data_IF_848413420872
#
_entry.id   IF_848413420872
#
_cell.length_a   1.000
_cell.length_b   1.000
_cell.length_c   1.000
_cell.angle_alpha   90.00
_cell.angle_beta   90.00
_cell.angle_gamma   90.00
#
_symmetry.space_group_name_H-M   'P 1'
#
loop_
_entity.id
_entity.type
_entity.pdbx_description
1 polymer ?
#
# COMPACT_ATOMS: atom_id res chain seq x y z
N UNK A 1 12.05 21.26 0.32
CA UNK A 1 12.65 20.07 -0.08
C UNK A 1 13.73 19.22 0.40
N UNK A 2 13.70 18.17 1.15
CA UNK A 2 14.99 17.37 1.65
C UNK A 2 15.36 16.82 0.95
N UNK A 3 16.62 17.53 0.69
CA UNK A 3 17.83 16.53 -0.61
C UNK A 3 18.39 14.97 0.33
N UNK A 4 17.80 14.09 -0.03
CA UNK A 4 18.35 12.62 -0.02
C UNK A 4 19.91 12.71 0.12
N UNK A 5 20.14 12.86 0.71
CA UNK A 5 22.11 12.63 0.59
C UNK A 5 22.23 11.18 0.16
N UNK A 6 22.63 11.31 -0.62
CA UNK A 6 23.07 9.71 -1.13
C UNK A 6 24.05 9.36 -0.16
N UNK A 7 23.75 7.87 0.32
CA UNK A 7 24.60 7.13 1.37
C UNK A 7 25.87 6.74 0.51
N UNK A 8 26.26 7.04 -0.80
CA UNK A 8 27.43 6.37 -1.75
C UNK A 8 27.71 7.35 -2.82
N UNK A 9 28.84 8.00 -2.51
CA UNK A 9 28.92 8.83 -4.07
C UNK A 9 29.47 7.46 -5.03
N UNK A 10 28.34 8.42 -6.30
CA UNK A 10 27.94 7.43 -7.25
C UNK A 10 28.68 8.40 -8.51
N UNK A 11 29.02 8.96 -8.57
CA UNK A 11 29.52 10.46 -9.37
C UNK A 11 30.70 10.16 -10.31
N UNK A 12 31.41 9.04 -9.77
CA UNK A 12 32.28 8.81 -10.82
C UNK A 12 32.52 7.15 -11.36
N UNK A 13 31.60 6.49 -11.16
CA UNK A 13 31.32 5.17 -11.71
C UNK A 13 30.40 5.19 -12.65
N UNK A 14 30.44 3.75 -13.80
CA UNK A 14 29.88 3.48 -14.81
C UNK A 14 28.99 2.75 -13.85
N UNK A 15 27.72 2.91 -14.24
CA UNK A 15 26.62 2.78 -13.49
C UNK A 15 25.45 1.52 -14.56
N UNK A 16 25.08 0.85 -14.25
CA UNK A 16 24.54 0.03 -15.29
C UNK A 16 22.51 0.59 -15.18
N UNK A 17 22.11 0.68 -16.05
CA UNK A 17 20.16 1.38 -16.06
C UNK A 17 19.50 -0.21 -16.18
N UNK A 18 19.82 -0.81 -14.97
CA UNK A 18 18.29 -1.83 -14.71
C UNK A 18 17.52 -1.84 -13.36
N UNK A 19 16.91 -2.64 -13.03
CA UNK A 19 15.81 -2.60 -11.92
C UNK A 19 16.65 -2.68 -10.50
N UNK A 20 17.77 -3.67 -10.14
CA UNK A 20 18.93 -4.40 -9.65
C UNK A 20 19.85 -2.97 -9.37
N UNK A 21 20.08 -2.18 -10.34
CA UNK A 21 21.16 -1.09 -10.17
C UNK A 21 20.42 -0.23 -9.21
N UNK A 22 22.35 0.54 -8.86
CA UNK A 22 21.89 1.50 -7.35
C UNK A 22 21.25 2.63 -7.70
N UNK A 23 21.10 3.09 -9.14
CA UNK A 23 20.03 4.20 -9.76
C UNK A 23 18.85 3.59 -8.99
N UNK A 24 18.43 2.97 -8.77
CA UNK A 24 16.88 2.68 -8.32
C UNK A 24 16.75 2.55 -7.23
N UNK A 25 17.80 2.28 -6.07
CA UNK A 25 18.05 1.85 -4.83
C UNK A 25 17.04 2.66 -4.01
N UNK A 26 16.40 3.97 -4.37
CA UNK A 26 15.67 4.56 -3.50
C UNK A 26 13.94 4.00 -3.80
N UNK A 27 13.85 3.72 -5.14
CA UNK A 27 12.43 3.08 -5.66
C UNK A 27 12.01 1.88 -4.92
N UNK A 28 13.30 0.96 -5.18
CA UNK A 28 13.44 -0.62 -4.29
C UNK A 28 13.09 -0.25 -3.11
N UNK A 29 13.71 0.38 -2.09
CA UNK A 29 13.96 0.80 -0.72
C UNK A 29 12.70 1.35 -0.54
N UNK A 30 11.59 2.28 -0.67
CA UNK A 30 10.25 2.83 -0.92
C UNK A 30 9.24 1.39 -1.17
N UNK A 31 9.44 1.01 -2.47
CA UNK A 31 8.42 0.19 -2.87
C UNK A 31 8.43 -1.17 -1.69
N UNK A 32 9.78 -1.37 -1.15
CA UNK A 32 9.55 -2.57 0.01
C UNK A 32 9.07 -2.02 0.94
N UNK A 33 9.01 -0.97 1.81
CA UNK A 33 8.30 -0.62 2.82
C UNK A 33 7.02 -0.09 2.99
N UNK A 34 6.28 -0.13 1.38
CA UNK A 34 4.96 -0.08 1.61
C UNK A 34 4.59 -1.63 1.08
N UNK A 35 5.19 -2.32 0.59
CA UNK A 35 4.85 -3.70 0.47
C UNK A 35 4.89 -4.17 1.81
N UNK A 36 5.78 -4.29 2.52
CA UNK A 36 5.98 -4.95 4.27
C UNK A 36 4.45 -4.05 4.81
N UNK A 37 4.36 -2.76 4.53
CA UNK A 37 3.32 -2.02 4.81
C UNK A 37 1.69 -2.44 4.85
N UNK A 38 1.68 -2.79 3.98
CA UNK A 38 0.25 -3.37 3.34
C UNK A 38 -0.09 -4.73 3.76
N UNK A 39 1.18 -5.54 3.58
CA UNK A 39 1.55 -6.81 3.88
C UNK A 39 0.93 -7.02 5.82
N UNK A 40 1.55 -6.46 6.53
CA UNK A 40 1.40 -6.23 8.02
C UNK A 40 -0.13 -5.73 8.51
N UNK A 41 -0.62 -4.55 7.31
CA UNK A 41 -2.39 -4.32 7.59
C UNK A 41 -3.31 -5.44 6.78
N UNK A 42 -2.96 -6.25 6.39
CA UNK A 42 -3.58 -7.34 6.15
C UNK A 42 -3.34 -8.64 7.00
N UNK A 43 -2.17 -8.72 7.52
CA UNK A 43 -2.41 -9.80 8.76
C UNK A 43 -2.63 -9.41 9.67
N UNK A 44 -2.66 -8.02 10.25
CA UNK A 44 -3.59 -7.87 11.20
C UNK A 44 -4.64 -7.69 11.34
N UNK A 45 -5.69 -8.60 10.59
CA UNK A 45 -6.96 -8.51 10.12
C UNK A 45 -7.44 -7.32 9.53
N UNK A 46 -6.97 -6.05 9.44
CA UNK A 46 -7.35 -4.28 9.96
C UNK A 46 -8.23 -4.47 8.27
N UNK A 47 -7.84 -5.27 6.65
CA UNK A 47 -7.91 -5.49 6.09
C UNK A 47 -7.90 -6.73 5.13
N UNK A 48 -8.73 -6.72 4.63
CA UNK A 48 -8.41 -8.01 3.72
C UNK A 48 -7.88 -8.13 2.62
N UNK A 49 -8.01 -6.81 2.32
CA UNK A 49 -6.73 -7.13 0.89
C UNK A 49 -6.25 -5.68 0.73
N UNK A 50 -4.37 -5.57 0.00
CA UNK A 50 -4.26 -4.53 -0.72
C UNK A 50 -3.81 -4.69 -2.17
N UNK A 51 -3.83 -3.38 -2.35
CA UNK A 51 -2.92 -3.48 -4.13
C UNK A 51 -1.76 -1.98 -4.22
N UNK A 52 -0.43 -2.18 -4.55
CA UNK A 52 0.13 -1.34 -4.39
C UNK A 52 1.08 -1.38 -6.12
N UNK A 53 0.78 0.28 -6.19
CA UNK A 53 1.14 0.41 -7.36
C UNK A 53 2.13 1.02 -7.52
N UNK A 54 3.05 0.92 -8.36
CA UNK A 54 4.51 1.82 -8.94
C UNK A 54 4.14 2.33 -10.07
N UNK A 55 4.63 3.89 -10.22
CA UNK A 55 4.69 4.23 -11.39
C UNK A 55 5.98 5.15 -11.44
N UNK A 56 6.68 4.58 -12.48
CA UNK A 56 7.92 5.21 -12.83
C UNK A 56 7.65 6.53 -14.43
N UNK A 57 8.03 7.08 -14.16
CA UNK A 57 8.04 8.12 -15.21
C UNK A 57 10.01 8.48 -15.76
N UNK A 58 10.63 8.06 -17.17
CA UNK A 58 11.64 7.97 -17.25
C UNK A 58 11.70 9.12 -18.56
N UNK A 59 12.73 10.16 -18.34
CA UNK A 59 12.87 11.65 -18.75
C UNK A 59 14.53 11.47 -19.34
N UNK A 60 15.20 11.73 -20.55
CA UNK A 60 16.53 11.98 -20.72
C UNK A 60 16.55 13.48 -21.36
N UNK A 61 16.37 14.19 -20.80
CA UNK A 61 16.43 15.64 -21.09
C UNK A 61 18.01 15.74 -21.64
N UNK A 62 18.43 17.00 -22.33
CA UNK A 62 19.16 17.81 -22.91
C UNK A 62 19.74 18.55 -21.70
N UNK A 63 21.17 18.51 -21.48
CA UNK A 63 21.67 19.50 -20.03
C UNK A 63 23.17 19.91 -20.37
N UNK A 64 23.35 21.17 -19.68
CA UNK A 64 24.60 21.46 -20.36
C UNK A 64 25.36 21.77 -18.97
N UNK A 65 26.81 21.60 -18.69
CA UNK A 65 27.67 21.93 -17.32
C UNK A 65 28.56 22.45 -18.09
N UNK A 66 29.31 23.86 -17.22
CA UNK A 66 30.26 24.17 -16.94
C UNK A 66 31.28 23.28 -16.55
N UNK A 67 32.29 23.10 -17.25
CA UNK A 67 33.72 22.85 -16.87
C UNK A 67 34.53 23.56 -17.32
N UNK A 68 35.48 24.42 -16.02
CA UNK A 68 37.04 25.10 -15.91
C UNK A 68 37.49 24.58 -16.15
N UNK A 69 38.16 25.41 -17.34
CA UNK A 69 39.48 24.21 -18.49
C UNK A 69 40.80 25.11 -18.40
N UNK A 70 41.97 25.00 -18.28
CA UNK A 70 43.50 25.83 -18.47
C UNK A 70 43.46 25.81 -19.97
N UNK A 71 43.47 26.76 -20.67
CA UNK A 71 43.74 26.74 -22.02
C UNK A 71 45.61 26.38 -22.84
N UNK A 72 45.88 25.98 -23.64
CA UNK A 72 47.68 26.55 -24.12
C UNK A 72 48.03 27.74 -23.41
N UNK A 73 47.52 28.98 -22.87
CA UNK A 73 48.35 29.95 -22.36
C UNK A 73 48.55 30.23 -21.05
N UNK A 74 47.70 28.61 -20.15
CA UNK A 74 47.12 29.22 -18.80
C UNK A 74 46.28 29.63 -18.61
N UNK A 75 45.39 30.64 -19.22
CA UNK A 75 44.39 30.61 -18.89
C UNK A 75 43.04 30.14 -18.22
N UNK A 76 42.22 30.41 -17.56
CA UNK A 76 41.41 29.96 -17.24
C UNK A 76 39.90 30.45 -17.75
N UNK A 77 39.72 28.81 -18.99
CA UNK A 77 38.29 29.40 -19.61
C UNK A 77 37.15 28.39 -19.41
N UNK A 78 35.99 28.76 -19.77
CA UNK A 78 34.49 27.81 -19.56
C UNK A 78 34.09 27.23 -20.42
N UNK A 79 34.64 25.85 -20.29
CA UNK A 79 33.77 24.92 -21.71
C UNK A 79 32.79 24.28 -21.36
N UNK A 80 31.63 24.45 -22.34
CA UNK A 80 30.13 24.16 -21.81
C UNK A 80 29.65 22.48 -22.52
N UNK A 81 29.55 21.93 -21.26
CA UNK A 81 29.24 20.52 -21.99
C UNK A 81 27.90 20.43 -22.20
N UNK A 82 27.39 19.62 -23.25
CA UNK A 82 26.22 19.12 -23.71
C UNK A 82 26.25 17.59 -23.16
N UNK A 83 25.14 17.72 -22.38
CA UNK A 83 25.18 16.03 -22.17
C UNK A 83 23.66 15.46 -22.14
N UNK A 84 23.44 14.60 -22.18
CA UNK A 84 22.08 13.49 -22.21
C UNK A 84 21.62 13.33 -20.54
N UNK A 85 20.80 13.89 -19.76
CA UNK A 85 20.80 13.65 -18.26
C UNK A 85 19.51 12.98 -17.90
N UNK A 86 19.96 11.39 -17.88
CA UNK A 86 18.86 10.65 -17.48
C UNK A 86 18.10 11.49 -16.01
N UNK A 87 16.47 11.09 -15.92
CA UNK A 87 16.30 11.77 -15.03
C UNK A 87 14.89 10.52 -15.20
N UNK A 88 14.58 9.53 -13.10
CA UNK A 88 14.25 9.24 -13.02
C UNK A 88 13.33 9.23 -12.06
N UNK A 89 11.83 9.53 -12.43
CA UNK A 89 10.90 9.59 -10.87
C UNK A 89 10.06 8.74 -10.57
N UNK A 90 9.86 8.38 -9.54
CA UNK A 90 8.82 7.14 -8.72
C UNK A 90 7.44 7.42 -8.20
N UNK A 91 7.09 7.21 -8.11
CA UNK A 91 5.80 7.19 -7.30
C UNK A 91 5.31 5.80 -6.62
N UNK A 92 4.78 6.10 -5.82
CA UNK A 92 4.38 4.31 -5.14
C UNK A 92 2.84 4.96 -4.58
N UNK A 93 2.02 4.29 -4.55
CA UNK A 93 0.52 4.38 -4.03
C UNK A 93 0.11 3.36 -3.56
N UNK A 94 -0.37 3.09 -2.41
CA UNK A 94 -1.46 1.91 -2.10
C UNK A 94 -2.47 1.91 -1.41
N UNK A 95 -3.52 1.00 -1.65
CA UNK A 95 -5.19 0.87 -1.84
C UNK A 95 -5.50 -0.13 -0.51
N UNK A 96 -5.70 -0.34 0.54
CA UNK A 96 -6.25 -1.14 1.02
C UNK A 96 -8.10 -1.16 1.45
N UNK A 97 -8.38 -2.38 0.92
CA UNK A 97 -10.14 -3.05 1.01
C UNK A 97 -9.83 -3.58 2.33
N UNK A 98 -11.11 -2.50 3.30
CA UNK A 98 -11.71 -3.10 4.02
C UNK A 98 -13.46 -3.93 3.75
N UNK A 99 -13.64 -4.87 4.53
CA UNK A 99 -14.72 -5.73 4.42
C UNK A 99 -15.59 -5.30 5.73
N UNK A 100 -16.88 -4.79 5.60
CA UNK A 100 -17.38 -4.54 7.32
C UNK A 100 -18.57 -5.93 6.72
N UNK A 101 -17.98 -6.88 7.34
CA UNK A 101 -19.04 -8.55 7.71
C UNK A 101 -19.62 -8.26 9.37
N UNK A 102 -20.96 -7.18 9.06
CA UNK A 102 -21.42 -7.57 10.42
C UNK A 102 -22.93 -8.64 10.18
N UNK A 103 -22.45 -10.54 10.84
CA UNK A 103 -22.99 -11.59 10.87
C UNK A 103 -23.08 -11.34 12.40
N UNK A 104 -24.78 -11.50 12.66
CA UNK A 104 -25.62 -11.46 13.78
C UNK A 104 -26.49 -12.41 13.82
N UNK A 105 -26.24 -13.66 14.17
CA UNK A 105 -27.37 -15.00 14.37
C UNK A 105 -27.97 -14.78 15.83
N UNK A 106 -29.15 -14.61 16.27
CA UNK A 106 -30.01 -14.52 17.23
C UNK A 106 -30.57 -15.90 16.76
N UNK A 107 -29.96 -16.98 17.89
CA UNK A 107 -30.75 -18.32 17.83
C UNK A 107 -31.30 -18.91 18.71
N UNK A 108 -33.07 -18.85 19.09
CA UNK A 108 -33.19 -19.40 20.74
C UNK A 108 -34.32 -19.69 20.07
N UNK A 109 -34.58 -21.22 20.85
CA UNK A 109 -35.73 -21.94 21.14
C UNK A 109 -37.03 -21.23 21.77
N UNK A 110 -37.16 -20.33 20.31
CA UNK A 110 -38.53 -19.28 21.25
C UNK A 110 -39.13 -19.23 20.26
N UNK A 111 -40.72 -19.43 19.97
CA UNK A 111 -41.87 -19.01 19.36
C UNK A 111 -41.57 -17.52 18.52
N UNK A 112 -42.16 -16.70 17.49
CA UNK A 112 -42.28 -15.77 17.44
C UNK A 112 -44.06 -14.89 16.86
N UNK A 113 -44.32 -14.34 17.96
CA UNK A 113 -45.61 -13.66 17.89
C UNK A 113 -46.01 -12.21 17.38
N UNK A 114 -46.54 -12.17 16.92
CA UNK A 114 -47.29 -10.79 16.50
C UNK A 114 -47.99 -10.22 17.62
N UNK A 115 -47.61 -9.44 18.14
CA UNK A 115 -48.95 -8.39 19.36
C UNK A 115 -48.91 -7.16 19.30
N UNK A 116 -49.68 -6.55 19.34
CA UNK A 116 -49.15 -4.88 19.17
C UNK A 116 -48.57 -4.15 18.18
N UNK A 117 -48.33 -4.68 17.42
CA UNK A 117 -47.88 -3.94 16.32
C UNK A 117 -45.86 -4.39 16.28
N UNK A 118 -45.62 -5.10 17.42
CA UNK A 118 -44.20 -5.79 17.66
C UNK A 118 -44.38 -7.28 17.65
N UNK A 119 -42.96 -7.67 17.50
CA UNK A 119 -42.88 -9.12 17.28
C UNK A 119 -42.08 -9.55 18.99
N UNK A 120 -42.68 -10.34 19.37
CA UNK A 120 -41.76 -10.98 20.49
C UNK A 120 -41.69 -12.37 20.68
N UNK A 121 -40.71 -12.63 21.01
CA UNK A 121 -39.71 -14.18 21.47
C UNK A 121 -40.70 -14.80 22.88
N UNK A 122 -41.79 -16.16 22.18
CA UNK A 122 -41.95 -16.27 23.44
C UNK A 122 -41.84 -18.15 23.58
N UNK A 123 -41.42 -18.17 24.87
CA UNK A 123 -40.87 -19.85 25.48
C UNK A 123 -41.53 -20.59 24.70
N UNK A 124 -41.10 -21.56 23.99
CA UNK A 124 -42.02 -23.23 23.61
C UNK A 124 -42.05 -23.52 24.48
N UNK A 125 -43.97 -23.51 24.90
CA UNK A 125 -44.00 -24.46 25.77
C UNK A 125 -44.07 -25.79 25.34
N UNK A 126 -43.35 -26.71 26.29
CA UNK A 126 -43.23 -28.13 26.12
C UNK A 126 -44.84 -28.71 26.15
N UNK A 127 -45.43 -29.22 25.25
CA UNK A 127 -47.02 -29.97 25.20
C UNK A 127 -47.03 -31.34 25.73
N UNK A 128 -45.98 -31.15 27.11
CA UNK A 128 -46.03 -32.93 27.77
C UNK A 128 -46.39 -32.38 29.17
N UNK A 129 -47.89 -32.45 29.51
CA UNK A 129 -48.16 -32.31 30.90
C UNK A 129 -49.84 -33.15 30.38
N UNK A 130 -49.68 -34.64 31.42
CA UNK A 130 -51.19 -35.14 31.34
C UNK A 130 -51.66 -35.63 30.58
N UNK A 131 -52.01 -36.29 29.30
CA UNK A 131 -53.05 -36.82 29.12
C UNK A 131 -53.57 -38.39 29.47
N UNK A 132 -53.12 -38.22 30.78
CA UNK A 132 -53.69 -38.90 32.23
C UNK A 132 -54.16 -38.84 33.08
N UNK A 133 -55.38 -37.78 33.23
CA UNK A 133 -55.91 -37.34 34.34
C UNK A 133 -57.21 -37.01 34.18
N UNK A 134 -57.83 -38.22 33.50
CA UNK A 134 -59.77 -38.47 33.19
C UNK A 134 -60.16 -39.42 32.87
N UNK A 135 -59.57 -40.33 34.03
CA UNK A 135 -60.17 -41.50 33.71
C UNK A 135 -60.91 -42.08 35.34
N UNK A 136 -62.22 -41.99 35.69
CA UNK A 136 -63.16 -42.10 36.60
C UNK A 136 -63.02 -40.95 38.18
#
# INVERSE_FOLDING_TARGET
MIKVDEKIDLSKRVLDIDIESPVFNAMRSDLNKEVLRCIRKVYDEEFEGGEVTLKLSIEIPEAFKIIPRVNEFGELINETYRFRQPKFEHKITSTLKKQFKQEGIYREERDVKFEDGKFIAVPIKDAQISLLDEDN
#
